data_IF_202692119098
#
_entry.id   IF_202692119098
#
_cell.length_a   1.000
_cell.length_b   1.000
_cell.length_c   1.000
_cell.angle_alpha   90.00
_cell.angle_beta   90.00
_cell.angle_gamma   90.00
#
_symmetry.space_group_name_H-M   'P 1'
#
loop_
_entity.id
_entity.type
_entity.pdbx_description
1 polymer ?
#
# COMPACT_ATOMS: atom_id res chain seq x y z
N UNK A 1 3.12 15.47 -8.35
CA UNK A 1 3.25 14.42 -8.99
C UNK A 1 4.09 15.03 -10.05
N UNK A 2 4.97 13.75 -10.27
CA UNK A 2 5.63 14.01 -11.12
C UNK A 2 4.68 13.03 -12.66
N UNK A 3 5.28 13.83 -14.05
CA UNK A 3 4.37 13.28 -15.22
C UNK A 3 4.93 11.81 -15.48
N UNK A 4 5.99 11.05 -14.98
CA UNK A 4 6.00 9.56 -15.35
C UNK A 4 4.68 8.84 -14.18
N UNK A 5 4.65 9.67 -12.61
CA UNK A 5 3.38 9.03 -11.91
C UNK A 5 2.00 9.42 -12.61
N UNK A 6 1.43 10.46 -12.82
CA UNK A 6 0.54 10.53 -14.30
C UNK A 6 -0.09 9.81 -15.15
N UNK A 7 1.38 9.34 -15.80
CA UNK A 7 1.39 8.60 -16.88
C UNK A 7 0.77 6.92 -16.29
N UNK A 8 1.63 6.28 -15.38
CA UNK A 8 1.06 5.54 -14.58
C UNK A 8 -0.48 5.21 -14.01
N UNK A 9 -0.82 6.14 -13.66
CA UNK A 9 -2.23 6.59 -13.35
C UNK A 9 -3.05 6.44 -14.09
N UNK A 10 -2.73 7.16 -15.12
CA UNK A 10 -3.47 6.90 -16.72
C UNK A 10 -3.86 5.49 -16.70
N UNK A 11 -2.78 4.74 -16.83
CA UNK A 11 -2.83 3.29 -17.68
C UNK A 11 -3.55 2.44 -16.48
N UNK A 12 -3.78 2.96 -15.19
CA UNK A 12 -4.69 2.50 -14.45
C UNK A 12 -6.30 2.71 -14.84
N UNK A 13 -6.71 3.83 -15.68
CA UNK A 13 -8.30 3.74 -15.84
C UNK A 13 -8.21 2.86 -16.94
N UNK A 14 -7.38 2.49 -17.67
CA UNK A 14 -7.52 1.27 -18.77
C UNK A 14 -8.41 0.09 -18.61
N UNK A 15 -9.32 -0.18 -18.63
CA UNK A 15 -10.12 -1.56 -18.42
C UNK A 15 -9.12 -3.17 -18.69
N UNK A 16 -8.55 -2.49 -19.89
CA UNK A 16 -8.06 -4.03 -20.23
C UNK A 16 -6.39 -4.26 -19.88
N UNK A 17 -6.05 -3.21 -19.50
CA UNK A 17 -4.54 -3.28 -19.00
C UNK A 17 -4.09 -3.72 -17.39
N UNK A 18 -3.74 -4.40 -17.19
CA UNK A 18 -2.95 -5.46 -16.17
C UNK A 18 -1.83 -5.85 -16.41
N UNK A 19 -1.26 -5.14 -15.29
CA UNK A 19 0.42 -5.01 -14.72
C UNK A 19 1.14 -6.81 -15.23
N UNK A 20 2.26 -6.44 -15.89
CA UNK A 20 3.20 -7.66 -15.51
C UNK A 20 3.66 -7.90 -14.15
N UNK A 21 3.81 -8.62 -13.40
CA UNK A 21 4.64 -8.45 -12.42
C UNK A 21 5.44 -9.67 -12.59
N UNK A 22 7.04 -9.18 -12.32
CA UNK A 22 7.44 -10.23 -12.05
C UNK A 22 8.55 -10.87 -11.07
N UNK A 23 9.30 -11.67 -11.30
CA UNK A 23 9.32 -12.77 -9.93
C UNK A 23 10.98 -12.08 -8.83
N UNK A 24 10.99 -10.97 -9.73
CA UNK A 24 12.37 -10.09 -9.16
C UNK A 24 11.77 -8.76 -8.27
N UNK A 25 10.13 -8.65 -9.01
CA UNK A 25 9.65 -7.65 -8.47
C UNK A 25 9.34 -8.11 -6.70
N UNK A 26 8.50 -9.70 -7.02
CA UNK A 26 7.95 -10.23 -6.05
C UNK A 26 9.09 -10.40 -4.91
N UNK A 27 10.10 -10.67 -5.33
CA UNK A 27 11.55 -10.98 -4.23
C UNK A 27 11.38 -9.78 -3.28
N UNK A 28 11.70 -8.16 -4.04
CA UNK A 28 12.09 -7.07 -4.08
C UNK A 28 11.57 -6.74 -2.82
N UNK A 29 9.86 -6.66 -3.54
CA UNK A 29 8.86 -6.46 -2.52
C UNK A 29 8.69 -7.05 -1.19
N UNK A 30 8.86 -8.35 -1.10
CA UNK A 30 9.10 -9.09 0.22
C UNK A 30 9.97 -8.51 0.88
N UNK A 31 11.52 -8.17 0.74
CA UNK A 31 12.69 -7.49 1.70
C UNK A 31 11.80 -6.02 2.02
N UNK A 32 11.32 -5.01 0.52
CA UNK A 32 11.23 -3.99 1.63
C UNK A 32 9.72 -4.00 2.38
N UNK A 33 8.73 -4.88 2.31
CA UNK A 33 7.89 -4.93 3.29
C UNK A 33 8.09 -4.94 4.83
N UNK A 34 9.30 -4.92 5.21
CA UNK A 34 10.28 -5.42 6.22
C UNK A 34 10.67 -4.38 6.77
N UNK A 35 10.87 -3.18 5.89
CA UNK A 35 11.83 -2.04 6.26
C UNK A 35 11.29 -1.24 7.21
N UNK A 36 11.90 -0.62 8.07
CA UNK A 36 11.19 1.11 8.91
C UNK A 36 11.37 2.02 8.29
N UNK A 37 10.21 2.44 7.74
CA UNK A 37 10.66 3.56 6.59
C UNK A 37 11.05 4.63 7.48
N UNK A 38 11.75 5.43 6.78
CA UNK A 38 12.29 6.58 7.58
C UNK A 38 11.82 8.43 7.12
N UNK A 39 11.68 8.55 6.23
CA UNK A 39 10.82 9.24 5.20
C UNK A 39 9.91 9.30 4.08
N UNK A 40 9.34 9.99 3.70
CA UNK A 40 7.90 9.54 2.66
C UNK A 40 8.17 9.08 1.57
N UNK A 41 9.50 8.91 0.77
CA UNK A 41 9.51 8.08 -0.52
C UNK A 41 10.10 6.77 0.17
N UNK A 42 10.32 6.32 1.45
CA UNK A 42 10.25 4.72 2.38
C UNK A 42 8.80 4.42 2.54
N UNK A 43 8.12 5.35 2.71
CA UNK A 43 6.98 5.36 3.33
C UNK A 43 6.15 4.56 1.92
N UNK A 44 6.27 5.16 0.40
CA UNK A 44 5.75 5.13 -0.33
C UNK A 44 6.01 3.93 -1.39
N UNK A 45 7.81 3.75 -0.78
CA UNK A 45 8.18 2.75 -1.67
C UNK A 45 7.52 1.24 -1.04
N UNK A 46 7.30 1.00 0.36
CA UNK A 46 6.74 0.57 1.50
C UNK A 46 5.22 -0.33 1.06
N UNK A 47 4.62 1.01 0.75
CA UNK A 47 3.08 0.63 0.18
C UNK A 47 3.03 0.28 -1.01
N UNK A 48 3.88 1.06 -2.00
CA UNK A 48 3.80 0.30 -3.35
C UNK A 48 4.28 -1.70 -3.43
N UNK A 49 5.03 -1.79 -2.40
CA UNK A 49 5.35 -2.81 -2.23
C UNK A 49 4.64 -4.02 -1.81
N UNK A 50 3.45 -3.07 -0.72
CA UNK A 50 2.56 -3.95 -0.32
C UNK A 50 1.11 -4.08 -1.28
N UNK A 51 1.03 -3.07 -1.93
CA UNK A 51 0.14 -3.44 -3.56
C UNK A 51 0.52 -4.49 -4.35
N UNK A 52 2.06 -3.75 -4.69
CA UNK A 52 2.52 -5.24 -5.74
C UNK A 52 1.95 -6.79 -5.28
N UNK A 53 2.31 -7.07 -3.90
CA UNK A 53 2.19 -7.85 -3.56
C UNK A 53 0.88 -8.70 -3.32
N UNK A 54 -0.09 -7.51 -3.00
CA UNK A 54 -1.86 -7.88 -2.88
C UNK A 54 -2.70 -7.97 -4.21
N UNK A 55 -1.41 -7.36 -5.37
CA UNK A 55 -1.72 -7.62 -6.51
C UNK A 55 -1.21 -9.13 -7.18
N UNK A 56 -0.19 -9.89 -6.42
CA UNK A 56 0.47 -10.85 -7.28
C UNK A 56 -0.09 -12.10 -6.38
N UNK A 57 -0.53 -11.88 -5.13
CA UNK A 57 -1.70 -13.04 -4.37
C UNK A 57 -2.68 -13.63 -5.40
N UNK A 58 -3.10 -13.02 -6.42
CA UNK A 58 -4.31 -13.03 -7.32
C UNK A 58 -3.92 -13.65 -8.54
N UNK A 59 -2.23 -13.76 -8.63
CA UNK A 59 -2.03 -14.32 -9.78
C UNK A 59 -1.36 -15.97 -9.20
N UNK A 60 -1.78 -17.15 -10.11
CA UNK A 60 -1.42 -18.22 -10.19
C UNK A 60 0.10 -18.37 -10.19
N UNK A 61 0.54 -17.42 -10.40
CA UNK A 61 2.25 -17.78 -10.41
C UNK A 61 3.12 -17.60 -9.40
N UNK A 62 2.48 -16.50 -8.09
CA UNK A 62 3.51 -16.40 -7.14
C UNK A 62 2.58 -17.01 -5.80
N UNK A 63 1.92 -17.84 -5.87
CA UNK A 63 0.70 -18.69 -4.82
C UNK A 63 1.99 -19.20 -3.70
N UNK A 64 2.86 -19.58 -3.88
CA UNK A 64 4.13 -20.46 -3.09
C UNK A 64 5.10 -19.42 -2.43
N UNK A 65 4.81 -18.28 -2.94
CA UNK A 65 6.00 -17.40 -2.54
C UNK A 65 4.87 -15.77 -1.70
N UNK A 66 3.88 -15.87 -2.17
CA UNK A 66 2.88 -14.35 -1.67
C UNK A 66 1.96 -14.78 -1.37
N UNK A 67 1.14 -14.60 0.23
CA UNK A 67 0.27 -15.22 0.45
C UNK A 67 -0.52 -14.02 1.60
N UNK A 68 -2.03 -14.11 1.76
CA UNK A 68 -2.77 -13.34 2.79
C UNK A 68 -2.27 -12.75 3.91
N UNK A 69 -2.42 -14.44 4.51
CA UNK A 69 -1.41 -14.76 6.31
C UNK A 69 -0.24 -13.75 5.95
N UNK A 70 0.75 -13.54 5.39
CA UNK A 70 2.14 -12.92 5.39
C UNK A 70 1.78 -11.05 5.17
N UNK A 71 1.09 -11.04 4.40
CA UNK A 71 0.45 -9.69 4.18
C UNK A 71 -0.09 -8.85 5.06
N UNK A 72 -1.52 -9.33 5.78
CA UNK A 72 -2.36 -9.02 6.40
C UNK A 72 -1.83 -8.24 7.92
N UNK A 73 -0.54 -9.38 8.16
CA UNK A 73 -0.25 -9.03 9.71
C UNK A 73 0.78 -8.09 9.25
N UNK A 74 1.34 -7.44 8.52
CA UNK A 74 2.48 -6.54 8.01
C UNK A 74 2.39 -5.21 7.65
N UNK A 75 0.42 -5.24 7.08
CA UNK A 75 -0.07 -3.79 6.77
C UNK A 75 -0.26 -3.35 8.11
N UNK A 76 -0.92 -4.03 9.53
CA UNK A 76 -1.05 -3.97 10.57
C UNK A 76 0.32 -3.37 11.20
N UNK A 77 1.36 -3.97 11.01
CA UNK A 77 2.24 -3.57 11.94
C UNK A 77 2.39 -2.31 11.50
N UNK A 78 2.86 -2.24 9.65
CA UNK A 78 3.27 -1.03 9.15
C UNK A 78 2.09 0.42 10.19
N UNK A 79 1.01 0.33 9.75
CA UNK A 79 0.16 1.22 10.29
C UNK A 79 0.59 1.51 11.76
N UNK A 80 1.06 1.04 12.95
CA UNK A 80 1.00 0.86 14.29
C UNK A 80 2.11 1.58 13.84
N UNK A 81 3.32 1.44 13.23
CA UNK A 81 4.67 2.09 13.17
C UNK A 81 4.43 3.63 12.97
N UNK A 82 3.57 3.95 11.97
CA UNK A 82 3.65 5.64 11.52
C UNK A 82 2.56 5.80 12.67
N UNK A 83 1.52 5.23 13.65
CA UNK A 83 1.14 5.89 14.72
C UNK A 83 1.94 5.87 16.05
N UNK A 84 2.90 5.76 16.15
CA UNK A 84 3.73 5.78 16.76
C UNK A 84 5.24 6.61 16.57
N UNK A 85 5.12 7.08 15.31
CA UNK A 85 6.39 7.99 14.78
C UNK A 85 5.46 9.09 13.88
N UNK A 86 5.74 10.36 15.01
CA UNK A 86 5.30 11.49 14.61
C UNK A 86 5.19 12.41 13.25
N UNK A 87 6.67 12.21 13.43
CA UNK A 87 7.42 13.02 11.58
C UNK A 87 6.88 11.83 10.66
N UNK A 88 6.85 11.00 10.74
CA UNK A 88 5.82 9.97 9.29
C UNK A 88 4.34 9.79 9.31
N UNK A 89 4.13 10.03 10.60
CA UNK A 89 2.58 10.53 10.52
C UNK A 89 2.29 11.82 10.12
N UNK A 90 2.72 12.49 9.88
CA UNK A 90 2.54 13.96 9.14
C UNK A 90 2.70 13.88 7.39
N UNK A 91 3.39 12.91 7.50
CA UNK A 91 3.49 12.59 5.67
C UNK A 91 2.79 12.02 5.34
N UNK A 92 1.97 11.02 5.56
CA UNK A 92 1.13 10.01 5.66
C UNK A 92 -0.08 10.03 5.72
N UNK A 93 -1.77 10.04 5.17
CA UNK A 93 -2.55 9.82 5.88
C UNK A 93 -3.31 8.38 5.77
N UNK A 94 -4.09 8.02 6.90
CA UNK A 94 -4.93 6.62 6.61
C UNK A 94 -5.98 6.60 7.53
N UNK A 95 -7.15 6.18 7.13
CA UNK A 95 -8.26 5.38 7.71
C UNK A 95 -8.53 3.89 8.25
N UNK A 96 -9.23 3.70 9.36
CA UNK A 96 -9.50 1.85 8.58
C UNK A 96 -11.01 1.82 9.17
N UNK A 97 -11.41 1.29 7.85
CA UNK A 97 -13.23 1.51 7.81
C UNK A 97 -13.48 0.13 8.93
N UNK A 98 -13.42 0.12 9.74
CA UNK A 98 -14.25 -1.17 11.03
C UNK A 98 -15.10 -1.78 10.54
N UNK A 99 -15.91 -1.58 9.22
CA UNK A 99 -16.67 -2.19 9.27
C UNK A 99 -16.13 -3.83 7.95
N UNK A 100 -15.06 -3.20 6.51
CA UNK A 100 -15.02 -4.55 5.83
C UNK A 100 -13.52 -4.46 6.67
N UNK A 101 -12.77 -4.23 7.78
CA UNK A 101 -11.66 -4.32 8.15
C UNK A 101 -10.49 -3.67 7.53
N UNK A 102 -10.88 -2.74 6.84
CA UNK A 102 -10.32 -2.37 5.68
C UNK A 102 -9.08 -1.21 5.86
N UNK A 103 -7.98 -0.92 5.93
CA UNK A 103 -7.42 0.12 5.45
C UNK A 103 -7.08 0.84 4.73
N UNK A 104 -7.31 2.26 4.41
CA UNK A 104 -7.19 2.66 3.75
C UNK A 104 -5.92 4.15 3.11
N UNK A 105 -5.21 4.36 3.08
CA UNK A 105 -3.47 4.99 3.16
C UNK A 105 -3.21 5.58 1.93
N UNK A 106 -3.61 6.99 2.29
CA UNK A 106 -3.43 8.01 1.48
C UNK A 106 -1.99 8.70 1.46
N UNK A 107 -1.21 8.88 0.58
CA UNK A 107 0.30 9.50 -0.12
C UNK A 107 0.50 9.85 -1.90
N UNK A 108 0.90 11.00 -1.99
CA UNK A 108 1.12 11.37 -2.79
C UNK A 108 -0.54 11.61 -4.12
N UNK A 109 -1.17 11.92 -3.28
CA UNK A 109 -2.62 11.81 -4.07
C UNK A 109 -3.44 10.65 -4.29
N UNK A 110 -2.55 9.53 -4.14
CA UNK A 110 -2.72 8.06 -4.71
C UNK A 110 -3.71 7.11 -2.89
N UNK A 111 -4.36 6.38 -2.79
CA UNK A 111 -4.82 6.04 -1.93
C UNK A 111 -5.02 4.32 -2.27
N UNK A 112 -4.54 3.65 -1.47
CA UNK A 112 -4.36 2.57 -1.31
C UNK A 112 -5.21 1.72 -0.46
N UNK A 113 -5.89 0.50 -0.92
CA UNK A 113 -6.92 -0.19 0.15
C UNK A 113 -6.24 -1.47 0.01
N UNK A 114 -6.57 -1.81 1.69
CA UNK A 114 -5.89 -3.51 2.19
C UNK A 114 -7.37 -3.81 2.93
N UNK A 115 -7.76 -5.14 2.14
CA UNK A 115 -8.98 -5.53 3.48
C UNK A 115 -8.56 -6.53 4.10
N UNK A 116 -9.23 -6.61 4.75
CA UNK A 116 -9.24 -7.61 6.14
C UNK A 116 -7.56 -8.19 6.91
N UNK A 117 -7.26 -6.53 7.44
CA UNK A 117 -6.18 -6.26 8.17
C UNK A 117 -6.30 -7.14 9.57
N UNK A 118 -4.99 -6.91 10.32
CA UNK A 118 -5.71 -8.06 11.10
C UNK A 118 -5.50 -6.75 12.56
N UNK A 119 -6.96 -6.41 12.85
CA UNK A 119 -7.17 -5.47 14.28
C UNK A 119 -6.71 -5.92 15.84
N UNK A 120 -5.58 -5.17 15.80
CA UNK A 120 -5.33 -5.41 17.78
C UNK A 120 -5.86 -4.21 18.43
N UNK A 121 -5.82 -4.34 19.95
CA UNK A 121 -5.86 -3.49 20.70
C UNK A 121 -5.52 -1.39 20.48
N UNK A 122 -4.20 -1.56 19.83
CA UNK A 122 -3.89 -0.19 19.53
C UNK A 122 -4.26 -0.09 17.99
N UNK A 123 -4.92 -0.44 17.06
CA UNK A 123 -5.55 -0.06 16.17
C UNK A 123 -7.18 0.02 16.32
N UNK A 124 -7.58 -0.82 17.51
CA UNK A 124 -8.98 -0.45 17.63
C UNK A 124 -9.12 0.86 18.12
N UNK A 125 -8.36 1.38 18.98
CA UNK A 125 -8.13 2.45 20.07
C UNK A 125 -8.02 3.62 19.08
N UNK A 126 -7.27 3.47 17.70
CA UNK A 126 -6.93 4.49 16.35
C UNK A 126 -8.42 4.61 16.09
N UNK A 127 -9.19 3.37 15.63
CA UNK A 127 -10.29 3.16 14.71
C UNK A 127 -11.49 4.41 15.51
N UNK A 128 -11.14 4.11 17.20
CA UNK A 128 -12.23 4.77 17.95
C UNK A 128 -12.39 6.29 18.28
N UNK A 129 -10.73 6.90 17.58
CA UNK A 129 -10.12 8.18 18.30
C UNK A 129 -10.88 8.94 16.92
N UNK A 130 -10.91 10.20 17.32
CA UNK A 130 -11.02 11.43 15.73
C UNK A 130 -10.18 11.66 15.09
N UNK A 131 -8.92 10.58 15.02
CA UNK A 131 -7.69 10.65 13.98
C UNK A 131 -8.60 9.20 12.57
N UNK A 132 -9.39 8.62 13.36
CA UNK A 132 -9.51 7.86 12.03
C UNK A 132 -11.09 8.37 11.04
N UNK A 133 -10.57 9.66 10.24
CA UNK A 133 -11.47 10.11 9.70
C UNK A 133 -11.61 9.83 7.80
N UNK A 134 -12.74 8.95 7.85
CA UNK A 134 -12.89 7.98 6.67
C UNK A 134 -12.86 9.61 5.77
N UNK A 135 -12.07 9.34 4.42
CA UNK A 135 -11.98 9.56 3.04
C UNK A 135 -12.78 9.17 1.70
N UNK A 136 -13.52 10.00 0.63
CA UNK A 136 -14.28 9.65 -0.20
C UNK A 136 -12.88 8.42 -1.08
N UNK A 137 -13.74 7.47 -2.03
CA UNK A 137 -12.70 7.03 -2.72
C UNK A 137 -11.75 7.42 -3.64
N UNK A 138 -11.30 7.47 -4.20
CA UNK A 138 -10.90 8.37 -5.44
C UNK A 138 -10.86 7.51 -6.63
N UNK A 139 -11.91 6.59 -6.38
CA UNK A 139 -11.99 6.33 -8.00
C UNK A 139 -10.79 5.05 -8.59
N UNK A 140 -9.61 5.35 -7.99
CA UNK A 140 -8.36 4.94 -8.87
C UNK A 140 -8.36 3.34 -8.67
N UNK A 141 -7.81 2.06 -9.44
CA UNK A 141 -7.74 0.92 -8.94
C UNK A 141 -6.18 0.47 -8.98
N UNK A 142 -5.35 1.10 -8.16
CA UNK A 142 -4.02 1.21 -8.05
C UNK A 142 -3.40 -0.41 -8.17
N UNK A 143 -3.99 -1.93 -8.21
CA UNK A 143 -3.47 -2.83 -8.32
C UNK A 143 -3.32 -3.02 -9.69
N UNK A 144 -3.86 -2.29 -10.52
CA UNK A 144 -3.83 -2.55 -12.24
C UNK A 144 -2.45 -2.67 -12.63
N UNK A 145 -1.52 -1.51 -12.10
CA UNK A 145 -0.51 -0.61 -12.54
C UNK A 145 0.62 -0.94 -11.31
N UNK A 146 0.47 -1.86 -10.55
CA UNK A 146 1.13 -2.18 -8.70
C UNK A 146 2.77 -2.17 -9.50
N UNK A 147 2.59 -3.02 -10.73
CA UNK A 147 4.33 -3.28 -11.36
C UNK A 147 5.23 -2.21 -11.65
N UNK A 148 4.17 -1.40 -12.63
CA UNK A 148 4.88 0.12 -12.78
C UNK A 148 5.07 1.22 -11.13
N UNK A 149 4.14 1.39 -10.89
CA UNK A 149 4.09 2.12 -9.52
C UNK A 149 4.90 1.70 -8.66
N UNK A 150 5.19 0.05 -8.67
CA UNK A 150 6.31 -0.35 -7.70
C UNK A 150 7.53 -0.14 -8.03
N UNK A 151 7.75 -0.08 -9.24
CA UNK A 151 9.35 0.45 -10.39
C UNK A 151 9.22 1.87 -9.92
N UNK A 152 8.47 2.26 -10.39
CA UNK A 152 8.49 3.89 -9.77
C UNK A 152 9.17 4.08 -8.77
N UNK A 153 8.25 3.62 -7.64
CA UNK A 153 8.72 4.26 -6.31
C UNK A 153 10.28 3.60 -5.69
N UNK A 154 10.50 2.61 -6.28
CA UNK A 154 12.12 2.25 -5.95
C UNK A 154 13.23 2.80 -7.05
N UNK A 155 12.63 3.58 -7.82
CA UNK A 155 13.99 4.03 -8.94
C UNK A 155 14.25 5.75 -8.94
N UNK A 156 12.53 6.65 -8.58
CA UNK A 156 12.49 7.69 -8.50
C UNK A 156 12.63 7.89 -6.52
N UNK A 157 14.33 8.34 -6.22
CA UNK A 157 13.82 8.61 -5.18
C UNK A 157 13.37 10.60 -5.08
N UNK A 158 12.08 10.34 -4.49
CA UNK A 158 11.39 11.76 -5.26
C UNK A 158 11.30 12.20 -3.86
#
# INVERSE_FOLDING_TARGET
MTESLKAIIESSKNNEFETEITLNQVIQAKNLINIEPKNKIDLFSVICSMNLINAAIKSKNFKEMVYYGMLKPKVSQFLKYILENEKLKSEVQFYIDKADKCAYIEIYDLQFGFHNITIDEKLQNFIESPGNNPKPWKGIRLQKVAGELFNYAINNKI
#
